data_IF_617250577779
#
_entry.id   IF_617250577779
#
_cell.length_a   1.000
_cell.length_b   1.000
_cell.length_c   1.000
_cell.angle_alpha   90.00
_cell.angle_beta   90.00
_cell.angle_gamma   90.00
#
_symmetry.space_group_name_H-M   'P 1'
#
loop_
_entity.id
_entity.type
_entity.pdbx_description
1 polymer ?
#
# COMPACT_ATOMS: atom_id res chain seq x y z
N UNK A 1 -36.72 12.33 -6.98
CA UNK A 1 -36.29 12.40 -5.15
C UNK A 1 -35.50 13.62 -5.47
N UNK A 2 -36.31 14.70 -4.28
CA UNK A 2 -35.86 15.62 -3.81
C UNK A 2 -35.25 15.57 -2.94
N UNK A 3 -34.15 16.40 -2.66
CA UNK A 3 -32.46 16.37 -1.61
C UNK A 3 -33.13 16.51 -0.38
N UNK A 4 -34.26 16.88 0.02
CA UNK A 4 -35.03 17.12 1.47
C UNK A 4 -35.62 15.51 2.09
N UNK A 5 -35.52 14.50 1.14
CA UNK A 5 -36.27 13.34 1.22
C UNK A 5 -35.32 12.55 1.71
N UNK A 6 -33.76 12.54 1.81
CA UNK A 6 -32.66 11.86 1.70
C UNK A 6 -32.04 12.63 3.15
N UNK A 7 -32.21 13.63 3.16
CA UNK A 7 -32.16 14.49 4.92
C UNK A 7 -32.68 14.09 5.71
N UNK A 8 -33.89 13.42 5.72
CA UNK A 8 -35.05 13.74 6.80
C UNK A 8 -34.90 12.41 7.28
N UNK A 9 -34.02 11.29 6.44
CA UNK A 9 -34.08 9.95 6.39
C UNK A 9 -32.69 9.69 6.49
N UNK A 10 -32.33 9.19 7.83
CA UNK A 10 -31.65 8.75 8.70
C UNK A 10 -30.66 7.72 8.11
N UNK A 11 -31.18 6.32 8.12
CA UNK A 11 -31.43 5.22 7.73
C UNK A 11 -31.24 5.24 5.77
N UNK A 12 -31.74 5.81 5.14
CA UNK A 12 -31.34 6.57 3.99
C UNK A 12 -30.28 7.15 3.45
N UNK A 13 -30.08 8.14 4.42
CA UNK A 13 -28.78 8.78 4.01
C UNK A 13 -27.15 7.86 4.68
N UNK A 14 -27.37 7.26 5.60
CA UNK A 14 -26.30 6.34 6.16
C UNK A 14 -26.37 5.63 4.70
N UNK A 15 -27.05 4.47 4.17
CA UNK A 15 -27.14 3.93 2.92
C UNK A 15 -26.24 4.39 2.33
N UNK A 16 -26.74 5.92 1.47
CA UNK A 16 -26.55 6.38 0.57
C UNK A 16 -24.82 6.85 0.77
N UNK A 17 -24.24 6.74 1.84
CA UNK A 17 -22.61 7.58 1.99
C UNK A 17 -21.94 6.44 1.89
N UNK A 18 -22.59 5.17 2.68
CA UNK A 18 -21.63 3.94 2.59
C UNK A 18 -21.31 3.40 1.48
N UNK A 19 -22.32 3.41 0.06
CA UNK A 19 -22.19 2.74 -1.13
C UNK A 19 -21.08 3.89 -1.99
N UNK A 20 -20.80 5.15 -1.74
CA UNK A 20 -20.36 6.66 -2.40
C UNK A 20 -18.97 6.35 -2.00
N UNK A 21 -18.80 5.75 -0.49
CA UNK A 21 -17.26 5.70 -0.09
C UNK A 21 -16.91 4.76 -0.48
N UNK A 22 -17.66 3.27 -0.50
CA UNK A 22 -17.40 2.24 -1.07
C UNK A 22 -16.75 2.00 -2.02
N UNK A 23 -16.83 2.98 -3.44
CA UNK A 23 -16.93 3.03 -4.58
C UNK A 23 -15.23 3.47 -5.29
N UNK A 24 -14.65 3.72 -4.05
CA UNK A 24 -13.64 4.83 -3.78
C UNK A 24 -12.45 3.52 -3.50
N UNK A 25 -12.86 2.36 -2.79
CA UNK A 25 -12.01 1.15 -2.14
C UNK A 25 -12.29 0.21 -2.90
N UNK A 26 -13.32 0.07 -3.73
CA UNK A 26 -13.89 -1.16 -4.80
C UNK A 26 -13.08 -0.37 -6.11
N UNK A 27 -12.75 0.86 -6.38
CA UNK A 27 -11.99 1.04 -7.73
C UNK A 27 -10.70 1.07 -7.75
N UNK A 28 -10.11 1.36 -6.53
CA UNK A 28 -8.42 1.28 -5.85
C UNK A 28 -7.88 0.21 -5.21
N UNK A 29 -8.33 -0.56 -4.60
CA UNK A 29 -7.96 -1.36 -4.18
C UNK A 29 -8.28 -3.11 -4.81
N UNK A 30 -9.77 -3.39 -5.04
CA UNK A 30 -10.03 -4.95 -5.57
C UNK A 30 -9.17 -4.89 -6.99
N UNK A 31 -8.79 -3.96 -7.85
CA UNK A 31 -8.01 -4.39 -8.90
C UNK A 31 -6.61 -4.96 -8.38
N UNK A 32 -6.05 -4.29 -7.66
CA UNK A 32 -4.88 -4.51 -7.48
C UNK A 32 -4.42 -5.86 -6.95
N UNK A 33 -5.56 -6.39 -6.54
CA UNK A 33 -5.53 -7.82 -6.17
C UNK A 33 -4.82 -9.04 -7.59
N UNK A 34 -5.40 -8.48 -8.45
CA UNK A 34 -5.57 -8.71 -9.88
C UNK A 34 -4.59 -8.29 -10.79
N UNK A 35 -3.31 -7.58 -10.93
CA UNK A 35 -2.49 -6.76 -11.51
C UNK A 35 -1.16 -7.82 -11.13
N UNK A 36 -0.65 -8.01 -11.94
CA UNK A 36 0.48 -8.85 -11.84
C UNK A 36 1.77 -8.00 -11.29
N UNK A 37 2.01 -7.05 -11.82
CA UNK A 37 2.91 -6.15 -11.78
C UNK A 37 3.23 -6.11 -10.26
N UNK A 38 1.89 -5.83 -9.40
CA UNK A 38 2.04 -5.49 -8.19
C UNK A 38 2.06 -7.16 -7.20
N UNK A 39 1.47 -8.38 -7.74
CA UNK A 39 1.61 -9.49 -7.14
C UNK A 39 2.77 -10.65 -7.54
N UNK A 40 3.55 -10.27 -8.37
CA UNK A 40 4.36 -12.02 -9.07
C UNK A 40 5.98 -10.70 -8.34
N UNK A 41 6.56 -11.32 -7.46
CA UNK A 41 7.99 -11.00 -7.09
C UNK A 41 8.46 -10.74 -7.93
N UNK A 42 9.94 -10.16 -8.07
CA UNK A 42 10.84 -9.70 -8.92
C UNK A 42 11.85 -11.48 -9.39
N UNK A 43 12.64 -11.50 -10.04
CA UNK A 43 13.53 -12.46 -10.49
C UNK A 43 14.33 -12.67 -9.40
N UNK A 44 14.41 -14.14 -8.74
CA UNK A 44 15.04 -14.38 -8.28
C UNK A 44 15.07 -14.13 -6.64
N UNK A 45 13.92 -13.15 -5.69
CA UNK A 45 13.51 -12.69 -5.11
C UNK A 45 13.30 -13.85 -3.79
N UNK A 46 13.59 -14.35 -2.68
CA UNK A 46 13.34 -15.12 -1.79
C UNK A 46 12.50 -14.59 -0.54
N UNK A 47 11.68 -15.02 0.05
CA UNK A 47 10.97 -14.67 1.05
C UNK A 47 12.39 -14.35 2.77
N UNK A 48 12.40 -13.57 3.44
CA UNK A 48 13.40 -13.59 4.31
C UNK A 48 13.61 -14.78 4.75
N UNK A 49 14.65 -14.75 5.32
CA UNK A 49 15.44 -16.26 5.95
C UNK A 49 14.70 -15.66 7.93
N UNK A 50 15.08 -16.52 8.59
CA UNK A 50 14.33 -16.93 9.98
C UNK A 50 15.08 -15.27 10.82
N UNK A 51 16.52 -15.40 10.25
CA UNK A 51 16.92 -13.93 11.30
C UNK A 51 16.95 -13.00 10.76
N UNK A 52 16.54 -12.97 9.01
CA UNK A 52 15.99 -11.61 8.61
C UNK A 52 14.87 -10.98 8.85
N UNK A 53 13.65 -12.20 8.95
CA UNK A 53 12.70 -11.97 9.29
C UNK A 53 12.36 -11.23 11.20
N UNK A 54 13.23 -11.66 12.00
CA UNK A 54 13.02 -11.10 13.26
C UNK A 54 14.18 -9.97 13.01
N UNK A 55 14.78 -9.45 12.39
CA UNK A 55 15.71 -8.22 12.32
C UNK A 55 14.59 -7.34 11.58
N UNK A 56 13.71 -7.91 10.77
CA UNK A 56 12.99 -6.53 10.11
C UNK A 56 11.29 -6.67 11.47
N UNK A 57 11.29 -7.07 12.13
CA UNK A 57 10.21 -6.83 13.70
C UNK A 57 10.75 -6.30 14.20
N UNK A 58 12.23 -6.18 14.82
CA UNK A 58 13.17 -5.34 15.35
C UNK A 58 13.36 -3.76 14.64
N UNK A 59 13.42 -4.08 13.25
CA UNK A 59 13.00 -2.41 12.29
C UNK A 59 11.79 -1.92 12.72
N UNK A 60 10.85 -2.59 12.66
CA UNK A 60 9.37 -2.40 12.53
C UNK A 60 9.29 -1.59 14.44
N UNK A 61 9.72 -2.53 15.15
CA UNK A 61 9.23 -2.04 16.92
C UNK A 61 9.89 -1.15 17.09
N UNK A 62 11.45 -0.50 16.68
CA UNK A 62 12.14 0.51 16.58
C UNK A 62 11.46 1.69 16.17
N UNK A 63 10.60 1.66 14.95
CA UNK A 63 10.27 2.65 14.27
C UNK A 63 11.08 2.99 13.57
N UNK A 64 11.66 2.58 12.74
CA UNK A 64 12.81 2.88 12.16
C UNK A 64 11.84 3.73 10.59
N UNK A 65 10.89 3.13 9.99
CA UNK A 65 10.20 3.75 8.98
C UNK A 65 9.79 5.09 9.21
N UNK A 66 9.71 5.42 10.61
CA UNK A 66 9.27 7.60 10.53
C UNK A 66 10.78 7.93 10.27
N UNK A 67 11.85 7.54 9.95
CA UNK A 67 12.73 8.69 9.43
C UNK A 67 13.56 7.71 8.18
N UNK A 68 13.29 6.69 7.62
CA UNK A 68 13.69 5.68 6.57
C UNK A 68 13.09 5.26 6.30
N UNK A 69 13.07 5.62 4.41
CA UNK A 69 12.07 5.50 3.66
C UNK A 69 12.42 4.42 2.75
N UNK A 70 11.55 2.88 2.38
CA UNK A 70 12.25 1.86 1.50
C UNK A 70 11.91 1.93 -0.25
N UNK A 71 11.38 3.43 -0.44
CA UNK A 71 10.79 3.43 -1.78
C UNK A 71 11.58 4.38 -2.64
N UNK A 72 12.66 4.08 -3.35
CA UNK A 72 12.98 5.31 -4.26
C UNK A 72 12.69 5.28 -5.50
N UNK A 73 12.10 6.79 -5.68
CA UNK A 73 11.21 7.02 -6.56
C UNK A 73 11.73 7.46 -7.86
N UNK A 74 11.04 7.18 -9.09
CA UNK A 74 11.76 6.92 -10.44
C UNK A 74 12.29 8.24 -10.87
N UNK A 75 12.54 8.59 -10.35
CA UNK A 75 13.33 10.22 -10.85
C UNK A 75 15.23 10.08 -11.09
N UNK A 76 15.84 10.62 -11.67
CA UNK A 76 17.54 10.53 -12.18
C UNK A 76 17.93 10.87 -10.81
N UNK A 77 17.74 11.75 -9.97
CA UNK A 77 18.55 12.35 -8.50
C UNK A 77 18.31 11.20 -7.85
N UNK A 78 17.07 10.52 -7.63
CA UNK A 78 17.18 9.31 -6.98
C UNK A 78 17.56 8.12 -6.86
N UNK A 79 17.99 7.81 -8.63
CA UNK A 79 18.66 6.69 -8.97
C UNK A 79 20.22 7.07 -9.03
N UNK A 80 20.37 8.47 -8.98
CA UNK A 80 21.93 8.85 -8.71
C UNK A 80 22.59 8.49 -7.40
N UNK A 81 21.59 8.94 -6.55
CA UNK A 81 21.50 8.96 -4.98
C UNK A 81 21.51 7.28 -4.47
N UNK A 82 20.28 6.98 -4.69
CA UNK A 82 20.13 5.66 -4.05
C UNK A 82 20.23 4.15 -4.76
N UNK A 83 19.97 3.98 -5.74
CA UNK A 83 20.34 3.15 -7.05
C UNK A 83 18.96 2.99 -7.84
N UNK A 84 18.45 1.45 -8.47
CA UNK A 84 17.34 1.15 -9.37
C UNK A 84 16.29 2.13 -8.03
N UNK A 85 15.62 2.79 -9.05
CA UNK A 85 13.97 2.76 -8.38
C UNK A 85 13.68 1.49 -7.95
N UNK A 86 13.14 1.53 -6.70
CA UNK A 86 11.87 0.82 -6.07
C UNK A 86 10.82 -0.17 -7.57
N UNK A 87 11.10 -1.42 -7.20
CA UNK A 87 9.88 -2.24 -8.33
C UNK A 87 8.57 -2.60 -7.25
N UNK A 88 7.38 -2.75 -7.84
CA UNK A 88 6.19 -3.37 -6.61
C UNK A 88 6.88 -4.53 -6.25
N UNK A 89 7.45 -5.60 -7.36
CA UNK A 89 7.64 -6.84 -7.07
C UNK A 89 8.51 -6.97 -5.89
N UNK A 90 9.22 -5.98 -5.41
CA UNK A 90 10.26 -6.25 -4.42
C UNK A 90 9.90 -6.58 -3.04
N UNK A 91 8.39 -5.79 -2.81
CA UNK A 91 7.91 -5.67 -1.65
C UNK A 91 6.60 -7.02 -1.49
N UNK A 92 6.82 -7.48 -2.46
CA UNK A 92 5.41 -8.99 -2.46
C UNK A 92 5.58 -9.13 -0.93
N UNK A 93 7.00 -10.04 -0.44
CA UNK A 93 6.53 -10.72 0.63
C UNK A 93 6.80 -9.47 2.20
N UNK A 94 6.48 -7.99 2.16
CA UNK A 94 6.53 -7.32 3.12
C UNK A 94 5.13 -7.19 3.74
N UNK A 95 4.86 -7.58 4.69
CA UNK A 95 3.55 -7.72 6.15
C UNK A 95 4.25 -7.21 7.29
N UNK A 96 3.72 -5.48 7.71
CA UNK A 96 3.29 -5.14 6.46
C UNK A 96 4.84 -3.93 5.86
N UNK A 97 3.76 -3.46 4.58
CA UNK A 97 4.89 -2.78 4.02
C UNK A 97 6.05 -1.96 4.51
N UNK A 98 7.23 -1.29 3.91
CA UNK A 98 8.13 -0.23 4.92
C UNK A 98 8.36 0.81 3.80
N UNK A 99 7.75 0.68 3.22
CA UNK A 99 7.74 2.41 2.37
C UNK A 99 8.40 3.85 2.37
N UNK A 100 7.82 3.81 3.49
CA UNK A 100 7.80 5.54 4.45
C UNK A 100 6.89 6.13 4.06
N UNK A 101 7.02 7.39 4.34
CA UNK A 101 5.58 8.33 4.13
C UNK A 101 6.42 9.72 3.91
#
# INVERSE_FOLDING_TARGET
>A
MTHETIEKNVGLMAILILIVISLGGLAEIVPLFFVRSTTEPVADLKPYTALQLEGRDVYIREGCYNCHSQMIRPFRAETERYGHYSLAGEFVYDHPFQWGS
#
